data_IF_436536168148
#
_entry.id   IF_436536168148
#
_cell.length_a   1.000
_cell.length_b   1.000
_cell.length_c   1.000
_cell.angle_alpha   90.00
_cell.angle_beta   90.00
_cell.angle_gamma   90.00
#
_symmetry.space_group_name_H-M   'P 1'
#
loop_
_entity.id
_entity.type
_entity.pdbx_description
1 polymer ?
#
# COMPACT_ATOMS: atom_id res chain seq x y z
N UNK A 1 24.53 14.66 19.50
CA UNK A 1 23.94 14.14 18.52
C UNK A 1 23.34 14.59 17.00
N UNK A 2 22.97 14.46 15.76
CA UNK A 2 22.46 15.17 14.68
C UNK A 2 21.13 16.07 15.32
N UNK A 3 21.17 17.58 15.52
CA UNK A 3 20.11 18.15 15.98
C UNK A 3 19.06 18.19 15.38
N UNK A 4 18.70 17.24 14.34
CA UNK A 4 17.47 17.22 13.72
C UNK A 4 16.08 16.54 14.22
N UNK A 5 14.98 16.94 14.68
CA UNK A 5 14.01 16.68 14.94
C UNK A 5 13.31 15.73 14.06
N UNK A 6 12.14 14.93 14.75
CA UNK A 6 11.74 13.60 14.17
C UNK A 6 10.92 13.75 12.77
N UNK A 7 10.79 15.11 12.32
CA UNK A 7 10.32 15.86 11.08
C UNK A 7 11.39 15.71 10.05
N UNK A 8 12.42 14.70 10.01
CA UNK A 8 13.52 14.35 9.50
C UNK A 8 14.23 13.11 9.22
N UNK A 9 13.04 12.39 10.24
CA UNK A 9 13.94 11.23 10.42
C UNK A 9 13.32 10.11 9.04
N UNK A 10 13.83 9.82 7.99
CA UNK A 10 13.53 9.14 6.91
C UNK A 10 15.39 8.54 6.86
N UNK A 11 15.92 7.29 6.73
CA UNK A 11 16.90 6.74 6.53
C UNK A 11 17.46 6.72 4.73
N UNK A 12 16.18 7.15 3.61
CA UNK A 12 16.72 7.96 2.74
C UNK A 12 14.99 9.19 2.51
N UNK A 13 15.62 9.96 2.99
CA UNK A 13 14.56 11.27 2.88
C UNK A 13 15.48 12.23 1.34
N UNK A 14 14.08 12.69 0.48
CA UNK A 14 14.13 13.29 -0.30
C UNK A 14 13.24 14.26 -0.17
N UNK A 15 13.49 15.45 -1.07
CA UNK A 15 12.69 16.65 -0.89
C UNK A 15 12.50 16.61 -2.25
N UNK A 16 11.42 17.11 -2.74
CA UNK A 16 10.64 18.05 -4.23
C UNK A 16 12.04 16.89 -5.87
N UNK A 17 11.92 16.06 -5.25
CA UNK A 17 12.50 14.60 -6.41
C UNK A 17 11.97 13.95 -7.26
N UNK A 18 12.33 13.97 -8.55
CA UNK A 18 11.64 12.66 -9.41
C UNK A 18 12.27 11.17 -9.53
N UNK A 19 13.35 11.16 -8.80
CA UNK A 19 14.05 9.96 -8.09
C UNK A 19 13.87 8.87 -8.54
N UNK A 20 14.43 7.81 -9.27
CA UNK A 20 14.37 6.32 -9.25
C UNK A 20 15.21 6.00 -7.52
N UNK A 21 14.68 5.63 -6.80
CA UNK A 21 14.82 4.58 -5.82
C UNK A 21 14.68 3.42 -5.98
N UNK A 22 16.07 2.50 -6.11
CA UNK A 22 16.13 0.87 -6.90
C UNK A 22 16.97 0.38 -6.16
N UNK A 23 16.81 -1.29 -5.60
CA UNK A 23 17.23 -2.03 -5.14
C UNK A 23 17.80 -1.84 -3.79
N UNK A 24 17.59 -1.23 -2.67
CA UNK A 24 17.98 -0.64 -1.66
C UNK A 24 17.69 -2.04 -0.71
N UNK A 25 18.44 -2.24 0.44
CA UNK A 25 17.86 -3.05 1.66
C UNK A 25 17.59 -1.85 2.74
N UNK A 26 16.91 -1.45 3.06
CA UNK A 26 16.96 -0.57 3.63
C UNK A 26 15.78 -1.12 5.41
N UNK A 27 16.24 -1.18 6.22
CA UNK A 27 16.45 -1.94 6.95
C UNK A 27 17.15 -1.28 8.77
N UNK A 28 15.83 -1.81 10.12
CA UNK A 28 16.10 -1.65 11.11
C UNK A 28 16.81 0.05 11.46
N UNK A 29 15.85 0.85 10.84
CA UNK A 29 16.19 2.05 11.18
C UNK A 29 15.09 2.95 12.30
N UNK A 30 15.45 3.82 13.26
CA UNK A 30 15.21 4.51 14.04
C UNK A 30 14.08 5.65 13.60
N UNK A 31 13.62 5.48 12.34
CA UNK A 31 12.58 6.26 11.50
C UNK A 31 12.14 6.25 10.25
N UNK A 32 11.65 6.18 9.34
CA UNK A 32 10.98 6.04 8.11
C UNK A 32 12.08 5.27 7.38
N UNK A 33 11.96 4.70 6.18
CA UNK A 33 12.68 4.02 5.49
C UNK A 33 13.09 4.59 4.49
N UNK A 34 11.83 5.03 3.76
CA UNK A 34 12.07 5.83 2.37
C UNK A 34 11.44 6.96 2.34
N UNK A 35 11.25 7.98 2.65
CA UNK A 35 10.54 9.23 2.61
C UNK A 35 10.53 10.41 1.68
N UNK A 36 9.87 10.75 0.50
CA UNK A 36 9.65 11.98 -0.36
C UNK A 36 8.66 12.95 0.35
N UNK A 37 9.22 14.23 0.40
CA UNK A 37 9.18 15.10 1.28
C UNK A 37 8.51 16.66 0.19
N UNK A 38 7.69 16.75 0.25
CA UNK A 38 7.80 18.16 -0.55
C UNK A 38 7.41 18.44 -1.83
N UNK A 39 7.32 17.17 -2.48
CA UNK A 39 6.90 16.94 -4.20
C UNK A 39 7.84 15.80 -4.94
N UNK A 40 7.05 15.02 -5.66
CA UNK A 40 7.58 14.18 -6.52
C UNK A 40 6.71 14.77 -7.84
N UNK A 41 7.33 13.97 -9.02
CA UNK A 41 6.38 14.27 -10.36
C UNK A 41 7.56 13.16 -11.51
N UNK A 42 7.25 12.13 -11.53
CA UNK A 42 7.65 11.50 -12.58
C UNK A 42 9.25 10.03 -11.36
N UNK A 43 8.70 10.27 -9.85
CA UNK A 43 9.77 9.63 -9.19
C UNK A 43 9.31 7.86 -9.34
N UNK A 44 10.46 6.98 -8.89
CA UNK A 44 10.02 5.63 -8.90
C UNK A 44 10.49 5.10 -7.75
N UNK A 45 9.92 4.58 -6.97
CA UNK A 45 10.03 3.42 -5.52
C UNK A 45 10.19 2.20 -6.20
N UNK A 46 11.48 1.43 -6.63
CA UNK A 46 11.10 -0.15 -7.36
C UNK A 46 12.29 -0.99 -6.60
N UNK A 47 11.91 -1.91 -6.53
CA UNK A 47 12.83 -3.73 -5.97
C UNK A 47 13.55 -3.32 -4.44
N UNK A 48 12.96 -2.26 -3.76
CA UNK A 48 13.61 -2.34 -2.55
C UNK A 48 13.36 -3.44 -1.57
N UNK A 49 13.93 -3.67 -0.80
CA UNK A 49 13.49 -4.35 0.90
C UNK A 49 13.39 -3.65 1.87
N UNK A 50 12.15 -3.40 2.27
CA UNK A 50 12.26 -2.07 3.60
C UNK A 50 11.74 -3.22 4.92
N UNK A 51 12.57 -2.79 5.93
CA UNK A 51 11.91 -4.10 7.12
C UNK A 51 12.78 -3.66 8.05
N UNK A 52 11.38 -3.82 9.40
CA UNK A 52 11.92 -3.36 10.56
C UNK A 52 12.30 -1.84 11.08
N UNK A 53 11.84 -0.84 10.30
CA UNK A 53 12.22 0.42 10.54
C UNK A 53 10.76 0.89 11.11
N UNK A 54 11.17 2.07 12.27
CA UNK A 54 9.73 2.80 12.70
C UNK A 54 9.21 3.79 12.04
N UNK A 55 7.89 3.78 12.53
CA UNK A 55 7.42 4.62 11.95
C UNK A 55 6.61 4.40 10.20
N UNK A 56 7.32 4.54 9.45
CA UNK A 56 6.85 4.21 7.69
C UNK A 56 7.69 3.24 7.09
N UNK A 57 7.38 2.22 5.91
CA UNK A 57 8.09 1.79 5.30
C UNK A 57 8.81 2.70 4.32
N UNK A 58 7.34 3.28 3.57
CA UNK A 58 7.68 3.94 2.70
C UNK A 58 6.91 5.31 3.15
N UNK A 59 7.65 6.58 3.19
CA UNK A 59 6.37 7.39 3.25
C UNK A 59 6.42 9.00 2.27
N UNK A 60 5.54 9.09 1.79
CA UNK A 60 4.92 10.21 0.65
C UNK A 60 4.36 11.61 1.25
N UNK A 61 5.08 12.67 1.56
CA UNK A 61 4.56 13.73 2.24
C UNK A 61 4.64 14.87 1.11
N UNK A 62 3.14 15.48 1.08
CA UNK A 62 2.78 16.69 0.16
C UNK A 62 3.47 16.99 -0.99
N UNK A 63 2.65 16.07 -2.02
CA UNK A 63 3.56 16.10 -3.50
C UNK A 63 2.38 15.70 -4.65
N UNK A 64 2.52 16.15 -5.36
CA UNK A 64 1.49 15.91 -6.48
C UNK A 64 1.91 15.63 -7.94
N UNK A 65 1.51 15.03 -8.56
CA UNK A 65 2.54 14.39 -9.52
C UNK A 65 2.30 12.86 -9.84
N UNK A 66 2.94 12.02 -10.47
CA UNK A 66 2.96 10.56 -10.69
C UNK A 66 4.33 9.86 -9.76
N UNK A 67 3.83 9.06 -8.79
CA UNK A 67 4.68 8.58 -8.72
C UNK A 67 4.76 6.91 -8.08
N UNK A 68 5.39 5.82 -8.92
CA UNK A 68 5.33 4.83 -9.07
C UNK A 68 6.02 3.96 -7.84
N UNK A 69 5.37 3.37 -7.44
CA UNK A 69 5.63 2.57 -5.92
C UNK A 69 5.35 1.08 -6.57
N UNK A 70 6.94 0.29 -6.89
CA UNK A 70 6.57 -1.39 -7.06
C UNK A 70 7.41 -2.32 -7.36
N UNK A 71 6.66 -3.42 -7.03
CA UNK A 71 8.04 -4.63 -7.07
C UNK A 71 8.63 -4.65 -5.47
N UNK A 72 8.37 -3.44 -4.40
CA UNK A 72 9.29 -3.21 -2.97
C UNK A 72 8.61 -4.44 -1.96
N UNK A 73 8.97 -5.02 -1.29
CA UNK A 73 9.10 -6.24 -0.30
C UNK A 73 9.70 -4.79 0.80
N UNK A 74 7.93 -5.23 1.67
CA UNK A 74 7.82 -3.43 2.98
C UNK A 74 7.43 -4.68 3.89
N UNK A 75 8.24 -5.11 5.02
CA UNK A 75 7.82 -5.75 6.19
C UNK A 75 8.12 -5.40 7.92
N UNK A 76 6.95 -5.93 8.72
CA UNK A 76 7.55 -6.01 10.08
C UNK A 76 7.69 -4.08 10.53
N UNK A 77 7.07 -3.23 9.81
CA UNK A 77 7.01 -1.76 10.49
C UNK A 77 7.19 -1.44 11.40
N UNK A 78 7.16 -1.11 12.21
CA UNK A 78 7.10 -1.16 14.00
C UNK A 78 6.53 0.60 13.92
N UNK A 79 5.73 1.00 15.30
CA UNK A 79 5.71 2.26 15.44
C UNK A 79 6.62 3.00 16.03
N UNK A 80 6.84 4.49 15.20
CA UNK A 80 7.93 5.28 16.08
C UNK A 80 6.96 6.16 16.97
N UNK A 81 5.97 6.48 16.97
CA UNK A 81 5.07 6.99 17.61
C UNK A 81 3.32 6.51 17.81
N UNK A 82 2.37 7.47 18.07
CA UNK A 82 0.84 7.08 18.55
C UNK A 82 0.56 7.25 16.92
N UNK A 83 0.91 8.21 16.07
CA UNK A 83 0.60 8.61 14.60
C UNK A 83 1.59 8.11 13.78
N UNK A 84 2.36 7.50 13.83
CA UNK A 84 3.68 6.73 12.50
C UNK A 84 3.75 4.98 13.16
N UNK A 85 2.61 4.74 13.23
CA UNK A 85 1.98 3.80 13.89
C UNK A 85 2.75 2.10 13.28
N UNK A 86 3.77 2.35 12.39
CA UNK A 86 4.14 0.72 11.76
C UNK A 86 3.24 0.84 10.49
N UNK A 87 3.46 1.66 9.38
CA UNK A 87 2.50 1.81 8.03
C UNK A 87 3.76 0.73 7.05
N UNK A 88 3.10 0.17 6.38
CA UNK A 88 3.96 0.06 5.02
C UNK A 88 4.20 0.54 4.25
N UNK A 89 3.54 1.31 3.76
CA UNK A 89 3.22 2.83 2.57
C UNK A 89 2.27 3.60 3.85
N UNK A 90 2.51 4.68 4.38
CA UNK A 90 1.76 5.62 4.37
C UNK A 90 1.69 6.93 3.40
N UNK A 91 0.83 7.63 2.97
CA UNK A 91 1.04 8.66 2.14
C UNK A 91 -0.19 9.92 2.71
N UNK A 92 0.43 11.16 3.07
CA UNK A 92 -0.50 12.28 3.47
C UNK A 92 -0.71 13.77 2.44
N UNK A 93 -1.68 14.30 2.06
CA UNK A 93 -1.24 15.44 1.71
C UNK A 93 -0.65 15.06 0.14
N UNK A 94 -0.77 13.92 0.05
CA UNK A 94 -0.12 13.60 -1.53
C UNK A 94 -1.07 13.06 -2.43
N UNK A 95 -0.67 12.77 -3.76
CA UNK A 95 -1.95 12.61 -4.88
C UNK A 95 -0.92 11.76 -5.73
N UNK A 96 -1.61 11.03 -6.50
CA UNK A 96 -0.97 10.40 -8.03
C UNK A 96 -0.05 9.40 -7.53
N UNK A 97 -0.31 8.73 -6.67
CA UNK A 97 0.74 6.93 -6.00
C UNK A 97 0.13 5.89 -6.98
N UNK A 98 1.24 5.33 -7.59
CA UNK A 98 0.45 3.90 -8.10
C UNK A 98 1.42 2.62 -7.22
N UNK A 99 0.98 2.24 -6.11
CA UNK A 99 1.59 1.21 -5.75
C UNK A 99 0.86 0.21 -6.26
N UNK A 100 1.82 -0.98 -7.20
CA UNK A 100 1.61 -2.48 -7.69
C UNK A 100 2.68 -3.57 -7.30
N UNK A 101 2.31 -4.44 -7.46
CA UNK A 101 3.62 -5.34 -7.51
C UNK A 101 3.94 -5.32 -5.93
N UNK A 102 3.46 -4.70 -4.99
CA UNK A 102 4.76 -5.10 -3.62
C UNK A 102 3.94 -6.42 -3.02
N UNK A 103 4.90 -6.42 -2.11
CA UNK A 103 4.54 -7.55 -1.08
C UNK A 103 4.60 -6.83 0.46
N UNK A 104 3.31 -6.96 0.94
CA UNK A 104 3.49 -6.50 2.39
C UNK A 104 3.60 -7.88 3.38
N UNK A 105 4.20 -7.79 4.75
CA UNK A 105 4.48 -8.43 5.62
C UNK A 105 4.45 -7.89 6.69
N UNK A 106 3.20 -8.46 8.06
CA UNK A 106 2.90 -8.28 9.09
C UNK A 106 3.60 -6.75 9.38
N UNK A 107 3.44 -5.64 9.00
CA UNK A 107 3.44 -4.29 9.28
C UNK A 107 2.24 -4.50 10.48
N UNK A 108 3.00 -3.02 11.40
CA UNK A 108 1.98 -3.19 12.38
C UNK A 108 0.59 -2.29 12.71
N UNK A 109 0.65 -1.33 11.30
CA UNK A 109 -0.50 -0.78 11.07
C UNK A 109 -1.09 -1.24 9.81
N UNK A 110 -1.52 -0.54 8.87
CA UNK A 110 -2.09 -0.62 7.52
C UNK A 110 -1.03 -1.04 6.93
N UNK A 111 -1.04 -1.98 5.67
CA UNK A 111 0.22 -2.07 4.73
C UNK A 111 -0.12 -0.96 3.73
N UNK A 112 -1.01 -0.40 3.18
CA UNK A 112 -1.12 0.90 2.85
C UNK A 112 -1.95 2.47 3.18
N UNK A 113 -1.84 2.90 3.47
CA UNK A 113 -2.69 4.20 4.46
C UNK A 113 -2.29 5.50 3.91
N UNK A 114 -3.52 5.79 2.62
CA UNK A 114 -3.02 7.61 2.17
C UNK A 114 -4.67 8.39 3.31
N UNK A 115 -3.99 9.85 3.05
CA UNK A 115 -5.06 10.97 3.70
C UNK A 115 -4.34 11.68 3.69
N UNK A 116 -5.75 12.93 4.04
CA UNK A 116 -5.13 14.26 3.67
C UNK A 116 -5.05 14.59 5.22
N UNK A 117 -4.11 15.61 5.66
CA UNK A 117 -4.35 15.83 7.14
C UNK A 117 -3.99 17.60 7.45
N UNK A 118 -3.90 18.17 6.56
CA UNK A 118 -3.74 19.31 6.65
C UNK A 118 -4.59 20.10 5.28
N UNK A 119 -4.62 21.30 5.15
CA UNK A 119 -4.94 22.46 3.81
C UNK A 119 -3.70 23.16 3.49
N UNK A 120 -2.55 22.55 3.06
CA UNK A 120 -1.32 23.16 2.99
C UNK A 120 -1.58 23.20 1.09
N UNK A 121 -0.52 24.15 0.97
CA UNK A 121 -0.52 23.86 -0.67
C UNK A 121 0.02 23.89 -1.30
N UNK A 122 0.34 22.62 -2.71
CA UNK A 122 1.23 22.45 -3.55
C UNK A 122 1.08 23.14 -4.93
N UNK A 123 2.03 24.43 -4.74
CA UNK A 123 1.88 25.80 -5.78
C UNK A 123 0.76 26.94 -5.55
N UNK A 124 -0.36 26.74 -6.29
CA UNK A 124 -1.50 27.70 -5.59
C UNK A 124 -2.75 26.92 -5.39
N UNK A 125 -2.65 25.06 -5.79
CA UNK A 125 -3.86 24.59 -5.17
C UNK A 125 -3.70 24.24 -3.92
N UNK A 126 -4.30 23.63 -2.87
CA UNK A 126 -4.91 23.31 -1.94
C UNK A 126 -4.32 20.96 -1.98
N UNK A 127 -3.33 21.28 -1.22
CA UNK A 127 -3.26 19.37 -1.41
C UNK A 127 -4.35 18.25 -1.43
N UNK A 128 -4.47 17.24 -2.29
CA UNK A 128 -5.57 16.37 -1.71
C UNK A 128 -4.77 14.87 -1.47
N UNK A 129 -5.68 14.19 -1.79
CA UNK A 129 -5.55 12.47 -1.32
C UNK A 129 -6.21 11.95 -2.42
N UNK A 130 -5.79 12.32 -3.54
CA UNK A 130 -6.83 11.63 -4.94
C UNK A 130 -5.95 11.61 -6.08
N UNK A 131 -6.46 10.21 -6.81
CA UNK A 131 -5.87 9.69 -7.82
C UNK A 131 -4.76 8.33 -7.65
N UNK A 132 -5.25 7.45 -6.22
CA UNK A 132 -4.45 7.00 -5.86
C UNK A 132 -4.86 5.90 -6.13
N UNK A 133 -3.82 4.54 -6.98
CA UNK A 133 -4.16 3.44 -7.43
C UNK A 133 -3.30 2.34 -6.29
N UNK A 134 -3.73 1.46 -6.25
CA UNK A 134 -3.23 0.46 -5.49
C UNK A 134 -3.54 -1.06 -5.87
N UNK A 135 -3.30 -1.33 -6.94
CA UNK A 135 -3.41 -2.46 -7.48
C UNK A 135 -2.32 -3.97 -7.36
N UNK A 136 -2.59 -5.18 -7.83
CA UNK A 136 -1.77 -6.02 -8.06
C UNK A 136 -0.77 -6.05 -6.82
N UNK A 137 -1.06 -6.18 -5.73
CA UNK A 137 -0.23 -6.29 -4.77
C UNK A 137 -0.60 -7.69 -3.54
N UNK A 138 0.17 -8.18 -3.17
CA UNK A 138 0.04 -9.36 -2.05
C UNK A 138 0.49 -8.32 -0.50
N UNK A 139 -0.61 -8.71 -0.06
CA UNK A 139 -0.84 -8.28 1.52
C UNK A 139 -0.82 -9.14 2.78
N UNK A 140 -0.33 -9.61 3.89
CA UNK A 140 -0.30 -10.18 4.76
C UNK A 140 0.17 -9.63 6.00
N UNK A 141 -0.79 -10.21 7.29
CA UNK A 141 -0.25 -9.81 8.49
C UNK A 141 -0.16 -8.73 9.33
N UNK A 142 -1.10 -7.43 8.00
CA UNK A 142 -0.67 -5.95 8.34
C UNK A 142 -2.16 -5.61 9.35
N UNK A 143 -2.24 -5.05 10.22
CA UNK A 143 -3.38 -4.74 10.82
C UNK A 143 -4.94 -4.36 10.01
N UNK A 144 -4.39 -3.89 9.32
CA UNK A 144 -5.39 -3.74 8.43
C UNK A 144 -4.48 -3.64 6.92
N UNK A 145 -5.13 -3.76 5.53
CA UNK A 145 -4.85 -3.85 4.40
C UNK A 145 -4.82 -2.29 3.77
N UNK A 146 -5.74 -1.95 3.62
CA UNK A 146 -5.96 -0.84 2.68
C UNK A 146 -6.84 0.19 2.99
N UNK A 147 -6.08 1.35 3.51
CA UNK A 147 -6.78 2.46 4.00
C UNK A 147 -6.79 3.67 3.11
N UNK A 148 -7.98 4.13 2.97
CA UNK A 148 -8.25 5.07 2.06
C UNK A 148 -9.68 6.44 2.75
N UNK A 149 -9.62 7.59 2.09
CA UNK A 149 -10.14 8.44 2.38
C UNK A 149 -11.79 7.86 2.38
N UNK A 150 -13.08 8.74 2.92
CA UNK A 150 -14.19 8.26 1.61
C UNK A 150 -14.18 9.27 0.39
N UNK A 151 -14.71 8.59 -0.82
CA UNK A 151 -14.61 9.46 -1.79
C UNK A 151 -15.61 10.48 -1.51
N UNK A 152 -14.98 11.74 -1.93
CA UNK A 152 -15.04 13.16 -1.66
C UNK A 152 -14.29 14.22 -2.50
N UNK A 153 -14.48 15.45 -2.43
CA UNK A 153 -14.10 16.39 -2.61
C UNK A 153 -12.65 16.58 -3.09
N UNK A 154 -11.95 15.63 -1.65
CA UNK A 154 -10.35 16.24 -1.17
C UNK A 154 -9.82 14.83 -1.66
N UNK A 155 -10.68 14.29 -1.73
CA UNK A 155 -9.81 12.02 -2.49
C UNK A 155 -10.87 11.53 -3.34
N UNK A 156 -10.63 12.21 -5.29
CA UNK A 156 -10.91 11.72 -5.80
C UNK A 156 -10.54 10.20 -6.82
N UNK A 157 -10.73 9.43 -7.43
CA UNK A 157 -10.62 8.58 -8.39
C UNK A 157 -9.37 7.45 -7.84
N UNK A 158 -9.12 7.18 -6.09
CA UNK A 158 -8.76 6.08 -5.32
C UNK A 158 -9.37 4.94 -5.33
N UNK A 159 -8.14 3.95 -6.01
CA UNK A 159 -9.12 2.55 -6.50
C UNK A 159 -8.15 2.04 -5.60
N UNK A 160 -8.73 0.92 -4.97
CA UNK A 160 -7.88 -0.63 -4.77
C UNK A 160 -8.89 -1.74 -5.04
N UNK A 161 -8.47 -2.67 -5.95
CA UNK A 161 -8.81 -3.66 -6.90
C UNK A 161 -7.62 -4.65 -7.50
N UNK A 162 -7.80 -5.97 -7.39
CA UNK A 162 -6.44 -6.81 -7.79
C UNK A 162 -5.74 -7.45 -7.03
N UNK A 163 -5.73 -7.01 -5.98
CA UNK A 163 -4.93 -7.23 -4.54
C UNK A 163 -4.77 -9.04 -3.85
N UNK A 164 -4.35 -9.39 -3.49
CA UNK A 164 -4.49 -11.19 -2.97
C UNK A 164 -3.95 -10.62 -1.32
N UNK A 165 -5.30 -10.94 -0.99
CA UNK A 165 -5.05 -10.71 0.92
C UNK A 165 -4.86 -12.28 1.26
N UNK A 166 -3.70 -12.79 1.84
CA UNK A 166 -3.70 -14.23 2.92
C UNK A 166 -2.83 -13.84 4.35
N UNK A 167 -3.77 -13.89 5.61
CA UNK A 167 -3.32 -14.06 6.35
C UNK A 167 -3.44 -13.16 6.91
N UNK A 168 -4.47 -12.12 6.61
CA UNK A 168 -4.57 -10.79 6.72
C UNK A 168 -6.16 -10.46 7.68
N UNK A 169 -5.76 -9.67 8.49
CA UNK A 169 -7.18 -9.39 9.63
C UNK A 169 -7.65 -8.48 8.87
N UNK A 170 -7.83 -7.22 9.18
CA UNK A 170 -8.99 -6.22 8.58
C UNK A 170 -8.51 -5.93 7.26
N UNK A 171 -9.54 -5.66 6.34
CA UNK A 171 -8.81 -5.22 4.76
C UNK A 171 -8.63 -3.93 4.51
N UNK A 172 -9.97 -3.69 4.81
CA UNK A 172 -10.32 -2.16 4.13
C UNK A 172 -11.02 -1.58 5.71
N UNK A 173 -10.64 0.69 5.26
CA UNK A 173 -11.23 1.32 5.85
C UNK A 173 -11.33 2.81 5.46
N UNK A 174 -12.20 3.29 6.02
CA UNK A 174 -12.69 4.84 5.66
C UNK A 174 -11.83 5.42 6.23
N UNK A 175 -10.77 5.94 6.14
CA UNK A 175 -9.76 6.99 7.38
C UNK A 175 -10.54 8.33 7.28
N UNK A 176 -9.95 8.81 8.50
CA UNK A 176 -10.59 10.64 8.68
C UNK A 176 -10.07 11.32 7.35
N UNK A 177 -9.86 12.36 6.67
CA UNK A 177 -9.11 13.03 5.48
C UNK A 177 -9.58 14.45 6.01
N UNK A 178 -8.79 15.02 6.20
CA UNK A 178 -8.98 16.77 6.35
C UNK A 178 -9.86 17.61 5.39
N UNK A 179 -10.93 18.35 5.96
CA UNK A 179 -11.84 18.84 4.62
C UNK A 179 -12.73 18.10 3.84
N UNK A 180 -12.81 16.51 4.30
CA UNK A 180 -14.16 15.84 3.78
C UNK A 180 -15.30 15.94 4.38
N UNK A 181 -16.39 15.45 3.46
CA UNK A 181 -17.78 16.10 4.00
C UNK A 181 -18.15 15.51 5.45
N UNK A 182 -18.72 16.62 6.32
CA UNK A 182 -19.65 15.78 7.35
C UNK A 182 -19.92 14.37 7.40
N UNK A 183 -19.75 13.72 8.91
CA UNK A 183 -19.64 12.54 8.74
C UNK A 183 -20.96 12.10 8.80
N UNK A 184 -21.90 12.59 9.01
CA UNK A 184 -23.20 12.25 8.60
C UNK A 184 -23.74 12.14 7.34
N UNK A 185 -23.29 13.20 6.41
CA UNK A 185 -23.21 13.47 4.78
C UNK A 185 -22.39 11.61 4.87
N UNK A 186 -21.69 11.24 4.90
CA UNK A 186 -21.07 10.29 5.29
C UNK A 186 -21.65 9.24 5.09
N UNK A 187 -22.44 9.04 6.47
CA UNK A 187 -23.20 7.83 7.14
C UNK A 187 -24.45 7.90 6.21
N UNK A 188 -25.21 9.29 5.42
CA UNK A 188 -25.87 9.33 4.43
C UNK A 188 -25.51 8.48 3.56
N UNK A 189 -24.63 8.61 2.28
CA UNK A 189 -24.10 8.07 1.14
C UNK A 189 -24.01 6.82 1.43
N UNK A 190 -22.89 5.99 3.10
CA UNK A 190 -22.93 4.69 3.29
C UNK A 190 -24.40 4.44 2.59
N UNK A 191 -24.90 4.45 3.46
CA UNK A 191 -26.64 3.85 3.43
C UNK A 191 -27.29 3.90 2.27
N UNK A 192 -27.23 4.97 1.66
CA UNK A 192 -27.51 4.79 0.37
C UNK A 192 -27.07 3.62 -1.23
N UNK A 193 -25.88 3.60 -0.67
CA UNK A 193 -24.97 2.73 -1.59
C UNK A 193 -24.92 1.65 -1.35
N UNK A 194 -25.32 1.05 0.05
CA UNK A 194 -24.96 -0.11 0.87
C UNK A 194 -26.41 -0.81 1.00
N UNK A 195 -27.67 0.24 1.22
CA UNK A 195 -28.84 -0.45 1.23
C UNK A 195 -29.01 -0.95 2.21
N UNK A 196 -30.20 -1.69 2.10
CA UNK A 196 -30.82 -2.42 3.87
C UNK A 196 -29.89 -4.06 3.97
N UNK A 197 -29.25 -4.20 2.83
CA UNK A 197 -28.68 -5.46 2.63
C UNK A 197 -27.34 -5.77 3.90
N UNK A 198 -26.60 -4.75 4.05
CA UNK A 198 -25.59 -4.38 4.46
C UNK A 198 -25.50 -3.35 5.42
N UNK A 199 -26.74 -3.86 6.66
CA UNK A 199 -26.49 -2.98 7.45
C UNK A 199 -25.74 -3.26 8.89
N UNK A 200 -25.49 -4.58 8.86
CA UNK A 200 -24.46 -5.17 10.08
C UNK A 200 -22.92 -4.35 9.61
N UNK A 201 -22.33 -4.50 8.27
CA UNK A 201 -21.49 -4.05 7.93
C UNK A 201 -21.16 -2.85 7.94
N UNK A 202 -22.33 -1.61 7.76
CA UNK A 202 -22.69 -0.53 7.95
C UNK A 202 -22.31 0.12 9.45
N UNK A 203 -23.11 -0.93 10.44
CA UNK A 203 -22.99 -0.69 12.07
C UNK A 203 -21.32 -1.18 12.04
N UNK A 204 -20.74 -2.08 11.33
CA UNK A 204 -19.34 -1.67 12.01
C UNK A 204 -18.24 -0.59 11.48
N UNK A 205 -18.40 -0.45 9.97
CA UNK A 205 -18.12 1.08 9.80
C UNK A 205 -18.50 1.97 10.73
N UNK A 206 -20.05 1.93 11.26
CA UNK A 206 -19.84 3.55 12.19
C UNK A 206 -19.38 3.04 13.55
N UNK A 207 -19.17 1.84 13.80
CA UNK A 207 -18.07 2.36 14.91
C UNK A 207 -16.58 2.45 14.65
N UNK A 208 -15.94 2.04 14.15
CA UNK A 208 -14.29 1.55 13.91
C UNK A 208 -13.90 2.32 12.48
N UNK A 209 -14.88 2.36 11.59
CA UNK A 209 -14.28 2.80 9.97
C UNK A 209 -13.87 1.77 9.45
N UNK A 210 -13.92 0.35 9.71
CA UNK A 210 -13.76 -0.57 8.82
C UNK A 210 -14.72 -0.56 8.00
N UNK A 211 -14.37 -0.95 6.72
CA UNK A 211 -15.11 -1.97 5.92
C UNK A 211 -14.89 -3.04 5.32
N UNK A 212 -16.14 -4.05 5.12
CA UNK A 212 -15.78 -5.70 4.42
C UNK A 212 -15.57 -5.09 3.04
N UNK A 213 -15.11 -6.30 2.51
CA UNK A 213 -15.51 -6.17 0.85
C UNK A 213 -16.27 -5.83 0.56
N UNK A 214 -17.52 -6.15 0.84
CA UNK A 214 -18.82 -6.42 0.74
C UNK A 214 -19.22 -4.58 0.47
N UNK A 215 -18.87 -3.65 1.64
CA UNK A 215 -19.41 -2.49 1.88
C UNK A 215 -18.39 -1.45 0.75
N UNK A 216 -17.15 -1.98 1.03
CA UNK A 216 -16.03 -1.52 0.21
C UNK A 216 -16.78 -1.30 -1.15
N UNK A 217 -16.59 -2.16 -1.65
CA UNK A 217 -17.18 -2.59 -3.28
C UNK A 217 -18.23 -2.09 -3.70
N UNK A 218 -19.10 -1.78 -2.50
CA UNK A 218 -20.58 -1.18 -2.94
C UNK A 218 -20.43 0.59 -2.61
N UNK A 219 -19.65 1.04 -1.99
CA UNK A 219 -18.94 2.44 -1.65
C UNK A 219 -18.29 2.90 -2.82
N UNK A 220 -17.38 1.73 -3.39
CA UNK A 220 -15.72 2.53 -3.92
C UNK A 220 -16.27 1.88 -5.35
N UNK A 221 -17.15 0.84 -6.07
CA UNK A 221 -17.10 0.06 -6.68
C UNK A 221 -16.00 -1.03 -7.11
N UNK A 222 -15.05 -0.89 -6.26
CA UNK A 222 -13.60 -1.37 -6.34
C UNK A 222 -13.34 -3.47 -5.67
N UNK A 223 -12.27 -3.30 -5.97
CA UNK A 223 -11.77 -4.72 -5.11
C UNK A 223 -13.12 -6.11 -5.43
N UNK A 224 -13.55 -6.10 -6.61
CA UNK A 224 -14.16 -7.21 -7.09
C UNK A 224 -13.51 -8.25 -7.66
N UNK A 225 -11.89 -7.97 -8.06
CA UNK A 225 -11.03 -8.64 -8.51
C UNK A 225 -10.09 -9.14 -7.97
N UNK A 226 -9.84 -8.47 -6.02
CA UNK A 226 -8.82 -8.82 -5.19
C UNK A 226 -9.83 -10.56 -4.95
N UNK A 227 -8.45 -11.08 -4.25
CA UNK A 227 -9.00 -12.17 -3.72
C UNK A 227 -8.22 -12.51 -2.34
N UNK A 228 -9.19 -13.46 -1.20
CA UNK A 228 -8.31 -13.93 -0.32
C UNK A 228 -7.52 -14.72 -0.62
N UNK A 229 -7.10 -15.54 0.25
CA UNK A 229 -5.86 -16.58 -0.54
C UNK A 229 -5.63 -17.24 1.33
N UNK A 230 -6.26 -18.49 1.41
CA UNK A 230 -6.21 -19.62 2.78
C UNK A 230 -4.57 -19.49 3.03
N UNK A 231 -3.94 -19.50 4.17
CA UNK A 231 -2.85 -19.79 4.80
C UNK A 231 -1.85 -21.24 4.11
N UNK A 232 -2.91 -21.97 3.35
CA UNK A 232 -2.25 -23.32 3.20
C UNK A 232 -2.39 -22.78 1.09
N UNK A 233 -2.67 -21.66 1.24
CA UNK A 233 -3.25 -21.77 -0.43
C UNK A 233 -1.71 -20.73 -0.80
N UNK A 234 -1.56 -19.63 0.17
CA UNK A 234 -0.15 -18.64 -0.34
C UNK A 234 0.22 -18.72 0.98
N UNK A 235 1.59 -18.93 1.06
CA UNK A 235 2.17 -18.60 2.46
C UNK A 235 3.21 -17.82 2.45
N UNK A 236 4.08 -16.79 2.92
CA UNK A 236 5.40 -15.98 2.79
C UNK A 236 6.19 -16.78 4.08
N UNK A 237 7.35 -16.78 3.75
CA UNK A 237 8.53 -17.57 4.91
C UNK A 237 9.72 -15.90 4.75
N UNK A 238 9.73 -14.62 5.22
CA UNK A 238 10.71 -13.71 4.95
C UNK A 238 11.55 -13.87 5.74
N UNK A 239 13.18 -14.30 5.89
CA UNK A 239 14.21 -14.02 6.43
C UNK A 239 15.11 -12.79 6.17
N UNK A 240 14.79 -12.20 7.50
CA UNK A 240 15.57 -10.58 6.97
C UNK A 240 16.85 -10.65 7.29
N UNK A 241 17.37 -11.24 8.05
CA UNK A 241 19.20 -11.40 8.78
C UNK A 241 19.58 -12.19 7.33
N UNK A 242 18.66 -13.04 6.79
CA UNK A 242 19.57 -13.58 5.74
C UNK A 242 19.44 -13.32 3.87
N UNK A 243 18.19 -11.82 3.84
CA UNK A 243 17.55 -10.99 2.88
C UNK A 243 17.40 -12.49 1.83
N UNK A 244 16.38 -13.75 2.59
CA UNK A 244 16.07 -14.34 1.38
C UNK A 244 14.37 -14.44 1.55
N UNK A 245 13.35 -15.14 1.10
CA UNK A 245 12.25 -15.32 0.91
C UNK A 245 11.81 -16.26 0.40
N UNK A 246 10.89 -17.30 1.15
CA UNK A 246 10.07 -18.23 0.62
C UNK A 246 8.47 -17.85 0.14
N UNK A 247 8.23 -18.54 -0.86
CA UNK A 247 6.75 -18.14 -1.10
C UNK A 247 6.24 -19.57 -1.25
N UNK A 248 5.38 -20.33 -0.84
CA UNK A 248 4.47 -21.40 -0.98
C UNK A 248 3.59 -20.74 -1.68
N UNK A 249 3.25 -21.30 -2.76
CA UNK A 249 1.87 -21.24 -3.55
C UNK A 249 1.23 -22.39 -3.91
N UNK A 250 0.15 -22.95 -3.16
CA UNK A 250 -0.74 -24.25 -3.48
C UNK A 250 -1.95 -23.91 -4.07
N UNK A 251 -1.99 -24.81 -5.15
CA UNK A 251 -3.19 -24.88 -6.85
C UNK A 251 -2.56 -24.07 -7.31
N UNK A 252 -3.63 -23.17 -7.83
CA UNK A 252 -3.98 -22.63 -8.87
C UNK A 252 -4.48 -21.13 -8.96
N UNK A 253 -5.20 -20.54 -7.78
CA UNK A 253 -5.84 -19.81 -7.69
C UNK A 253 -4.69 -18.20 -7.56
N UNK A 254 -3.76 -18.29 -7.17
CA UNK A 254 -2.80 -17.24 -7.59
C UNK A 254 -2.60 -17.16 -9.02
N UNK A 255 -1.85 -18.19 -9.42
CA UNK A 255 -1.52 -18.20 -11.18
C UNK A 255 -2.12 -18.34 -12.25
N UNK A 256 -3.72 -18.55 -11.76
CA UNK A 256 -4.94 -18.08 -13.36
C UNK A 256 -5.60 -16.78 -13.24
N UNK A 257 -4.71 -16.14 -11.62
CA UNK A 257 -5.09 -14.29 -11.91
C UNK A 257 -4.44 -13.67 -13.05
N UNK A 258 -5.29 -12.92 -13.93
CA UNK A 258 -4.22 -11.98 -15.16
C UNK A 258 -4.99 -10.38 -14.92
N UNK A 259 -4.26 -10.06 -14.04
CA UNK A 259 -4.22 -9.09 -13.42
C UNK A 259 -3.83 -7.57 -14.84
N UNK A 260 -4.25 -6.22 -14.68
CA UNK A 260 -4.44 -5.22 -15.85
C UNK A 260 -3.02 -5.40 -15.64
N UNK A 261 -1.94 -4.62 -16.86
CA UNK A 261 -0.91 -4.34 -16.62
C UNK A 261 -0.71 -3.01 -16.20
N UNK A 262 0.28 -2.43 -15.63
CA UNK A 262 -0.02 -1.13 -14.75
C UNK A 262 1.04 -0.36 -15.96
N UNK A 263 0.76 0.70 -16.56
CA UNK A 263 1.78 1.56 -16.95
C UNK A 263 3.17 1.97 -16.37
N UNK A 264 4.66 1.59 -17.09
CA UNK A 264 5.87 1.84 -16.47
C UNK A 264 6.34 0.44 -15.65
N UNK A 265 5.30 -0.47 -15.43
CA UNK A 265 6.21 -1.93 -14.95
C UNK A 265 5.78 -2.44 -16.12
N UNK A 266 7.09 -2.88 -16.61
CA UNK A 266 7.74 -4.07 -17.47
C UNK A 266 8.15 -5.13 -16.78
N UNK A 267 9.03 -5.18 -15.35
CA UNK A 267 9.80 -6.07 -14.83
C UNK A 267 9.43 -6.73 -13.70
N UNK A 268 9.84 -7.59 -12.89
CA UNK A 268 9.29 -7.74 -11.80
C UNK A 268 10.25 -7.50 -10.61
N UNK A 269 10.76 -7.90 -9.49
CA UNK A 269 11.53 -8.48 -8.76
C UNK A 269 12.77 -8.88 -9.23
N UNK A 270 13.01 -9.40 -9.74
CA UNK A 270 14.07 -10.30 -10.45
C UNK A 270 14.45 -10.16 -11.76
N UNK A 271 13.69 -8.87 -12.15
CA UNK A 271 14.22 -8.53 -13.36
C UNK A 271 13.54 -9.37 -14.54
N UNK A 272 12.73 -9.93 -14.18
CA UNK A 272 12.07 -10.90 -15.28
C UNK A 272 10.83 -10.51 -15.74
N UNK A 273 10.45 -10.30 -17.48
CA UNK A 273 10.02 -9.33 -17.86
C UNK A 273 7.98 -9.60 -17.45
N UNK A 274 7.16 -8.86 -17.51
CA UNK A 274 6.13 -9.30 -16.91
C UNK A 274 5.30 -9.40 -18.82
N UNK A 275 4.87 -10.71 -18.28
CA UNK A 275 4.47 -11.58 -20.14
C UNK A 275 2.38 -11.55 -19.85
N UNK A 276 2.76 -10.26 -20.80
CA UNK A 276 0.85 -10.19 -21.12
C UNK A 276 0.03 -11.33 -21.54
N UNK A 277 -0.99 -11.32 -20.58
CA UNK A 277 -2.11 -12.12 -20.40
C UNK A 277 -1.62 -13.01 -19.16
N UNK A 278 -0.48 -12.95 -18.52
CA UNK A 278 0.22 -13.69 -17.09
C UNK A 278 0.36 -13.04 -16.07
N UNK A 279 -0.06 -12.06 -15.97
CA UNK A 279 0.50 -10.97 -14.91
C UNK A 279 -0.36 -11.11 -13.78
N UNK A 280 0.34 -11.90 -12.96
CA UNK A 280 -0.20 -12.05 -11.33
C UNK A 280 0.60 -10.72 -10.17
N UNK A 281 -0.80 -10.85 -8.80
CA UNK A 281 -0.04 -9.75 -7.85
C UNK A 281 1.06 -9.98 -7.26
N UNK A 282 1.78 -9.43 -6.76
CA UNK A 282 3.15 -9.00 -5.86
C UNK A 282 4.57 -9.07 -7.29
N UNK A 283 5.86 -9.17 -6.06
CA UNK A 283 6.86 -9.08 -6.62
C UNK A 283 7.56 -9.74 -7.76
N UNK A 284 7.11 -11.01 -7.67
CA UNK A 284 7.62 -12.41 -8.72
C UNK A 284 6.28 -12.76 -9.76
N UNK A 285 6.63 -12.89 -10.68
CA UNK A 285 5.84 -13.09 -11.75
C UNK A 285 5.84 -14.49 -11.86
N UNK A 286 7.24 -15.41 -12.22
CA UNK A 286 7.84 -16.38 -12.37
C UNK A 286 7.36 -17.49 -11.40
N UNK A 287 6.20 -17.54 -10.17
CA UNK A 287 5.95 -18.11 -9.52
C UNK A 287 5.31 -19.58 -10.40
N UNK A 288 5.48 -20.91 -9.79
CA UNK A 288 5.35 -22.49 -9.68
C UNK A 288 4.86 -22.52 -8.50
N UNK A 289 3.58 -23.58 -8.69
CA UNK A 289 3.06 -24.64 -7.42
C UNK A 289 4.19 -24.89 -6.47
N UNK A 290 4.08 -25.11 -5.49
CA UNK A 290 4.92 -25.53 -4.35
C UNK A 290 5.78 -24.41 -3.78
N UNK A 291 7.08 -24.88 -3.47
CA UNK A 291 8.06 -23.64 -3.36
C UNK A 291 9.19 -22.65 -4.26
N UNK A 292 8.77 -21.66 -3.81
CA UNK A 292 9.84 -20.88 -4.53
C UNK A 292 10.60 -19.63 -4.03
N UNK A 293 11.83 -20.32 -4.18
CA UNK A 293 12.77 -19.45 -3.24
C UNK A 293 13.94 -18.19 -4.12
N UNK A 294 13.83 -17.05 -3.32
CA UNK A 294 14.67 -16.17 -4.10
C UNK A 294 15.54 -15.25 -2.62
N UNK A 295 16.80 -14.90 -3.34
CA UNK A 295 17.73 -14.31 -2.79
C UNK A 295 17.14 -12.96 -3.05
N UNK A 296 16.98 -11.38 -2.11
CA UNK A 296 16.77 -10.67 -2.02
C UNK A 296 17.87 -9.69 -2.18
N UNK A 297 18.52 -10.17 -1.65
CA UNK A 297 19.91 -8.81 -1.36
C UNK A 297 21.51 -9.57 -1.09
N UNK A 298 22.65 -9.25 -1.70
CA UNK A 298 23.05 -8.42 -2.72
C UNK A 298 21.59 -9.25 -4.20
N UNK A 299 20.92 -7.96 -4.73
CA UNK A 299 20.60 -8.70 -5.98
C UNK A 299 21.71 -8.71 -6.99
N UNK A 300 21.19 -9.58 -7.86
CA UNK A 300 22.24 -9.98 -9.55
C UNK A 300 21.64 -8.35 -10.53
#
# INVERSE_FOLDING_TARGET
GAECSWEEWGAIKLHASDALVEGNLVRNNYGHGIWFDNGYNGARITRNIITNNKGAGIFMELGTGQCLIDNNIIADTAPLNTFYNGLGIYAHDASGLVVAHNLFLNNTSAAVRMTRVTNRKVGDKANEASDEIIVNNIISGSRSAVELPFPSVVSRNCMSDWNVFFNQGDIFRFVYCFGQPAKENIEKQIKEKAGAVLEEDFAVWRKNGMASMKLWGAVTGWSLNSRFMEKKELNCNLKILENTITLTVEGDKLLQMNCPPVEGIKEDFSGKPLTAGQVIPGPFQQLKPGQNYYILFPSK
#
